data_IF_479221755713
#
_entry.id   IF_479221755713
#
_cell.length_a   1.000
_cell.length_b   1.000
_cell.length_c   1.000
_cell.angle_alpha   90.00
_cell.angle_beta   90.00
_cell.angle_gamma   90.00
#
_symmetry.space_group_name_H-M   'P 1'
#
loop_
_entity.id
_entity.type
_entity.pdbx_description
1 polymer ?
#
# COMPACT_ATOMS: atom_id res chain seq x y z
N UNK A 1 -9.93 21.56 10.27
CA UNK A 1 -8.64 21.04 11.03
C UNK A 1 -9.27 19.63 11.56
N UNK A 2 -8.87 18.66 11.09
CA UNK A 2 -8.67 17.15 11.46
C UNK A 2 -8.19 17.21 13.15
N UNK A 3 -8.91 16.70 14.31
CA UNK A 3 -8.83 16.58 15.65
C UNK A 3 -7.93 14.93 15.78
N UNK A 4 -7.03 14.82 16.55
CA UNK A 4 -6.72 13.54 17.21
C UNK A 4 -7.47 12.35 17.20
N UNK A 5 -9.21 12.62 17.13
CA UNK A 5 -10.36 11.87 17.30
C UNK A 5 -10.75 11.09 16.38
N UNK A 6 -10.28 11.02 15.04
CA UNK A 6 -10.60 10.29 13.87
C UNK A 6 -9.95 9.44 13.53
N UNK A 7 -8.89 9.66 13.93
CA UNK A 7 -8.27 7.85 14.11
C UNK A 7 -8.63 6.82 14.95
N UNK A 8 -8.79 5.76 14.29
CA UNK A 8 -9.33 4.62 15.21
C UNK A 8 -8.17 4.53 15.86
N UNK A 9 -8.83 3.52 17.03
CA UNK A 9 -7.19 3.34 18.39
C UNK A 9 -7.08 2.19 17.83
N UNK A 10 -6.29 1.85 16.80
CA UNK A 10 -5.62 0.54 16.13
C UNK A 10 -4.25 1.46 15.69
N UNK A 11 -3.63 2.46 15.81
CA UNK A 11 -2.58 2.75 15.61
C UNK A 11 -1.14 2.57 16.34
N UNK A 12 -1.58 1.55 17.83
CA UNK A 12 -0.60 1.32 18.36
C UNK A 12 0.49 0.21 18.33
N UNK A 13 -0.29 -0.44 16.52
CA UNK A 13 0.40 -1.72 15.97
C UNK A 13 1.08 -1.30 14.36
N UNK A 14 0.71 0.12 14.25
CA UNK A 14 1.76 0.06 12.95
C UNK A 14 2.97 0.06 12.73
N UNK A 15 3.69 -0.49 11.85
CA UNK A 15 4.82 -0.28 11.71
C UNK A 15 6.11 1.17 11.90
N UNK A 16 7.08 0.96 12.24
CA UNK A 16 7.80 2.43 12.98
C UNK A 16 7.78 2.89 11.08
N UNK A 17 7.53 4.60 11.94
CA UNK A 17 7.48 5.67 10.69
C UNK A 17 8.45 5.62 10.65
N UNK A 18 9.14 6.24 9.16
CA UNK A 18 10.33 6.34 9.00
C UNK A 18 9.97 7.84 8.63
N UNK A 19 10.54 8.61 9.51
CA UNK A 19 10.01 10.63 9.57
C UNK A 19 11.06 11.05 8.76
N UNK A 20 12.36 10.24 8.25
CA UNK A 20 12.99 11.09 7.69
C UNK A 20 12.70 11.40 6.17
N UNK A 21 13.29 12.16 5.76
CA UNK A 21 13.60 12.43 4.39
C UNK A 21 14.67 11.40 3.99
N UNK A 22 13.78 10.44 2.98
CA UNK A 22 15.10 9.74 2.17
C UNK A 22 15.16 10.30 1.03
N UNK A 23 16.60 10.62 0.55
CA UNK A 23 16.70 11.18 -0.97
C UNK A 23 17.23 9.54 -1.64
N UNK A 24 16.48 9.16 -2.69
CA UNK A 24 16.77 7.95 -3.47
C UNK A 24 18.10 8.21 -4.53
N UNK A 25 18.50 8.95 -4.28
CA UNK A 25 19.98 9.25 -5.21
C UNK A 25 20.83 8.17 -5.85
N UNK A 26 20.43 8.12 -7.59
CA UNK A 26 20.56 7.12 -8.39
C UNK A 26 19.88 5.70 -8.66
N UNK A 27 18.79 6.18 -7.84
CA UNK A 27 17.55 5.50 -7.87
C UNK A 27 16.36 5.63 -9.10
N UNK A 28 16.26 4.66 -9.90
CA UNK A 28 15.71 4.97 -11.44
C UNK A 28 13.80 5.23 -10.51
N UNK A 29 13.15 6.13 -11.15
CA UNK A 29 11.57 6.69 -10.98
C UNK A 29 10.98 6.27 -11.78
N UNK A 30 9.98 5.48 -11.48
CA UNK A 30 8.36 4.99 -12.07
C UNK A 30 7.30 5.23 -12.22
N UNK A 31 6.47 6.09 -12.62
CA UNK A 31 5.36 6.43 -12.15
C UNK A 31 4.30 5.06 -12.74
N UNK A 32 3.21 5.10 -11.80
CA UNK A 32 1.86 4.08 -11.87
C UNK A 32 0.89 4.58 -12.72
N UNK A 33 0.99 3.65 -13.89
CA UNK A 33 0.37 3.85 -14.68
C UNK A 33 -1.00 3.34 -14.56
N UNK A 34 -1.18 1.74 -14.10
CA UNK A 34 -2.48 1.47 -13.91
C UNK A 34 -2.16 0.40 -12.31
N UNK A 35 -2.98 0.73 -11.24
CA UNK A 35 -3.23 -0.16 -10.36
C UNK A 35 -4.58 -1.16 -10.26
N UNK A 36 -3.92 -1.96 -9.17
CA UNK A 36 -6.03 -2.63 -9.02
C UNK A 36 -5.58 -3.92 -8.37
N UNK A 37 -6.35 -3.77 -7.04
CA UNK A 37 -6.85 -4.76 -6.25
C UNK A 37 -7.28 -5.91 -6.17
N UNK A 38 -7.04 -6.90 -6.29
CA UNK A 38 -8.11 -8.07 -6.27
C UNK A 38 -8.02 -9.66 -4.99
N UNK A 39 -9.59 -10.08 -4.85
CA UNK A 39 -8.99 -11.21 -3.94
C UNK A 39 -8.43 -12.27 -4.67
N UNK A 40 -7.52 -12.73 -4.06
CA UNK A 40 -6.88 -13.93 -4.55
C UNK A 40 -6.55 -15.01 -3.47
N UNK A 41 -6.41 -16.58 -4.25
CA UNK A 41 -6.40 -17.50 -4.28
C UNK A 41 -5.27 -18.26 -4.35
N UNK A 42 -4.54 -18.95 -3.67
CA UNK A 42 -3.60 -19.87 -3.64
C UNK A 42 -2.89 -20.90 -4.80
N UNK A 43 -4.55 -21.48 -4.96
CA UNK A 43 -4.54 -22.73 -5.97
C UNK A 43 -4.41 -21.72 -7.48
N UNK A 44 -3.77 -22.69 -8.47
CA UNK A 44 -3.60 -21.87 -9.60
C UNK A 44 -4.96 -21.77 -10.88
N UNK A 45 -5.86 -22.91 -10.33
CA UNK A 45 -6.91 -22.74 -11.12
C UNK A 45 -8.26 -21.53 -10.53
N UNK A 46 -7.75 -20.67 -9.31
CA UNK A 46 -8.57 -19.82 -9.04
C UNK A 46 -9.65 -20.21 -8.26
N UNK A 47 -10.26 -21.95 -7.70
CA UNK A 47 -11.15 -22.51 -7.72
C UNK A 47 -10.89 -22.35 -6.00
N UNK A 48 -11.59 -21.38 -5.49
CA UNK A 48 -11.85 -21.63 -3.51
C UNK A 48 -11.95 -20.35 -3.37
N UNK A 49 -12.58 -20.00 -2.17
CA UNK A 49 -12.82 -19.27 -1.29
C UNK A 49 -10.97 -18.12 -0.73
N UNK A 50 -11.59 -17.04 -1.41
CA UNK A 50 -10.53 -16.02 -1.44
C UNK A 50 -9.50 -15.98 0.12
N UNK A 51 -8.53 -16.00 0.02
CA UNK A 51 -7.45 -15.80 1.74
C UNK A 51 -6.62 -15.23 1.31
N UNK A 52 -6.33 -14.36 0.87
CA UNK A 52 -5.39 -13.27 0.45
C UNK A 52 -5.86 -12.20 -0.48
N UNK A 53 -5.07 -11.14 0.05
CA UNK A 53 -5.50 -9.95 -1.19
C UNK A 53 -4.24 -9.77 -1.85
N UNK A 54 -4.15 -9.59 -3.23
CA UNK A 54 -3.11 -9.06 -4.12
C UNK A 54 -3.44 -7.21 -4.40
N UNK A 55 -2.39 -6.62 -4.78
CA UNK A 55 -1.99 -5.10 -5.30
C UNK A 55 -0.94 -5.58 -5.76
N UNK A 56 -1.97 -4.95 -7.24
CA UNK A 56 -1.02 -5.41 -8.78
C UNK A 56 -0.91 -3.89 -9.22
N UNK A 57 0.43 -3.52 -9.59
CA UNK A 57 0.98 -2.02 -10.11
C UNK A 57 1.58 -2.51 -12.05
N UNK A 58 1.29 -1.37 -12.62
CA UNK A 58 1.78 -1.09 -13.71
C UNK A 58 2.93 -0.06 -13.68
N UNK A 59 3.65 -0.07 -14.03
CA UNK A 59 4.80 0.76 -14.17
C UNK A 59 5.23 1.45 -15.37
N UNK A 60 5.14 2.56 -15.54
CA UNK A 60 5.44 3.13 -16.83
C UNK A 60 6.91 3.11 -17.22
N UNK A 61 7.26 2.94 -18.33
CA UNK A 61 8.64 2.54 -18.69
C UNK A 61 9.43 1.12 -18.74
N UNK A 62 8.01 0.42 -17.74
CA UNK A 62 8.67 -1.15 -17.40
C UNK A 62 7.56 -2.16 -16.91
N UNK A 63 6.50 -2.03 -18.51
CA UNK A 63 5.09 -2.52 -18.21
C UNK A 63 5.27 -4.00 -18.80
N UNK A 64 6.55 -4.80 -19.29
CA UNK A 64 7.06 -6.33 -19.10
C UNK A 64 7.26 -6.96 -17.64
N UNK A 65 7.28 -6.09 -16.89
CA UNK A 65 7.57 -6.89 -15.24
C UNK A 65 6.71 -5.68 -13.91
N UNK A 66 5.27 -6.18 -14.29
CA UNK A 66 4.54 -6.02 -12.94
C UNK A 66 4.99 -6.09 -11.74
N UNK A 67 4.91 -5.07 -10.44
CA UNK A 67 4.76 -5.44 -9.37
C UNK A 67 3.37 -5.82 -8.84
N UNK A 68 3.89 -6.97 -7.61
CA UNK A 68 2.40 -7.90 -7.37
C UNK A 68 2.77 -7.75 -6.02
N UNK A 69 2.13 -7.63 -5.15
CA UNK A 69 2.29 -7.58 -3.76
C UNK A 69 1.17 -8.03 -2.95
N UNK A 70 1.22 -9.02 -1.71
CA UNK A 70 0.46 -10.11 -1.29
C UNK A 70 0.04 -9.82 -0.21
N UNK A 71 -1.09 -9.64 0.60
CA UNK A 71 -1.43 -9.11 1.73
C UNK A 71 -2.18 -10.50 2.24
N UNK A 72 -1.45 -11.14 3.26
CA UNK A 72 -1.63 -12.71 4.04
C UNK A 72 -2.83 -12.32 5.03
N UNK A 73 -3.01 -10.78 5.56
CA UNK A 73 -4.36 -10.30 6.78
C UNK A 73 -4.60 -9.47 6.50
N UNK A 74 -5.96 -9.28 7.08
CA UNK A 74 -6.83 -7.94 7.02
C UNK A 74 -5.89 -7.13 7.92
N UNK A 75 -4.70 -6.82 9.07
CA UNK A 75 -4.75 -6.36 9.88
C UNK A 75 -3.01 -5.43 8.83
N UNK A 76 -2.29 -6.63 7.66
CA UNK A 76 -0.97 -5.89 7.23
C UNK A 76 -2.16 -5.23 5.72
N UNK A 77 -3.39 -5.36 5.07
CA UNK A 77 -3.83 -4.17 4.86
C UNK A 77 -4.20 -2.81 5.41
N UNK A 78 -4.35 -3.25 6.45
CA UNK A 78 -4.87 -2.13 7.44
C UNK A 78 -3.86 -0.79 7.71
N UNK A 79 -2.40 -1.69 8.30
CA UNK A 79 -1.35 -1.13 8.19
C UNK A 79 -0.38 -0.35 7.28
N UNK A 80 -0.73 -0.92 6.12
CA UNK A 80 -0.40 0.12 4.76
C UNK A 80 -0.96 1.04 4.29
N UNK A 81 -2.60 0.81 4.66
CA UNK A 81 -3.76 2.10 4.70
C UNK A 81 -3.05 3.28 5.26
N UNK A 82 -3.05 2.78 6.29
CA UNK A 82 -2.55 3.76 7.49
C UNK A 82 -1.29 4.72 7.34
N UNK A 83 -0.45 3.99 7.13
CA UNK A 83 1.34 4.42 6.45
C UNK A 83 0.69 5.26 5.75
N UNK A 84 0.01 4.94 4.29
CA UNK A 84 -0.17 5.92 3.05
C UNK A 84 -0.96 6.92 3.63
N UNK A 85 -2.12 6.78 4.33
CA UNK A 85 -3.15 8.19 4.80
C UNK A 85 -2.38 9.18 5.61
N UNK A 86 -1.28 8.27 6.49
CA UNK A 86 -0.59 9.54 7.11
C UNK A 86 0.55 9.92 6.44
N UNK A 87 1.71 9.88 5.90
CA UNK A 87 2.20 10.47 5.04
C UNK A 87 1.39 11.59 3.66
N UNK A 88 -0.12 10.63 2.72
CA UNK A 88 -0.19 11.47 2.27
C UNK A 88 -0.52 13.51 2.71
N UNK A 89 -1.12 13.08 4.10
CA UNK A 89 -1.49 14.73 5.07
C UNK A 89 -0.02 15.33 5.24
N UNK A 90 0.69 14.68 5.58
CA UNK A 90 2.28 15.53 5.88
C UNK A 90 2.92 15.90 4.84
N UNK A 91 2.38 15.37 3.47
CA UNK A 91 2.99 15.84 2.02
C UNK A 91 2.30 16.69 1.37
N UNK A 92 0.83 16.26 1.19
CA UNK A 92 -0.53 17.33 0.96
C UNK A 92 -1.27 18.01 1.80
N UNK A 93 -0.86 17.70 3.42
CA UNK A 93 -2.26 18.30 3.76
C UNK A 93 -3.16 17.41 3.93
N UNK A 94 -4.06 18.07 4.39
CA UNK A 94 -5.98 18.30 4.48
C UNK A 94 -6.61 18.34 3.74
N UNK A 95 -6.48 17.97 2.20
CA UNK A 95 -7.72 18.74 1.53
C UNK A 95 -9.03 17.83 1.69
#
# INVERSE_FOLDING_TARGET
MATESDYPREMKDLPPVNEEIVNLEGQEFYDISEWSVFPFHELPDGQGEASQVHLWIRLDGAEDMPLVMRFKSARSVDQIIGALRRHRIEVWGNE
#
